data_IF_439841577309
#
_entry.id   IF_439841577309
#
_cell.length_a   1.000
_cell.length_b   1.000
_cell.length_c   1.000
_cell.angle_alpha   90.00
_cell.angle_beta   90.00
_cell.angle_gamma   90.00
#
_symmetry.space_group_name_H-M   'P 1'
#
loop_
_entity.id
_entity.type
_entity.pdbx_description
1 polymer ?
#
# COMPACT_ATOMS: atom_id res chain seq x y z
N UNK A 1 -8.15 -18.98 -12.47
CA UNK A 1 -8.36 -17.84 -13.73
C UNK A 1 -8.51 -16.67 -12.63
N UNK A 2 -7.96 -15.52 -12.80
CA UNK A 2 -8.60 -14.44 -12.15
C UNK A 2 -9.88 -13.87 -12.21
N UNK A 3 -10.41 -13.59 -11.89
CA UNK A 3 -11.78 -13.23 -11.52
C UNK A 3 -11.95 -11.53 -11.97
N UNK A 4 -13.06 -11.51 -12.91
CA UNK A 4 -12.87 -10.23 -13.89
C UNK A 4 -13.15 -9.05 -12.66
N UNK A 5 -12.32 -8.17 -12.55
CA UNK A 5 -12.26 -6.99 -11.77
C UNK A 5 -12.21 -5.54 -12.16
N UNK A 6 -13.15 -4.86 -12.50
CA UNK A 6 -13.88 -3.88 -12.98
C UNK A 6 -13.18 -2.41 -11.78
N UNK A 7 -12.45 -1.30 -12.60
CA UNK A 7 -12.42 0.23 -11.67
C UNK A 7 -13.39 1.22 -12.03
N UNK A 8 -14.40 0.88 -11.04
CA UNK A 8 -15.66 1.95 -10.89
C UNK A 8 -15.31 3.18 -10.50
N UNK A 9 -14.44 3.72 -9.36
CA UNK A 9 -13.79 4.61 -9.32
C UNK A 9 -12.27 5.03 -8.94
N UNK A 10 -11.66 6.35 -9.97
CA UNK A 10 -10.09 6.69 -8.77
C UNK A 10 -9.97 8.01 -7.90
N UNK A 11 -9.66 7.41 -6.85
CA UNK A 11 -9.34 8.83 -5.62
C UNK A 11 -8.25 8.72 -5.12
N UNK A 12 -7.97 10.51 -5.34
CA UNK A 12 -6.29 10.72 -4.82
C UNK A 12 -5.76 10.19 -3.52
N UNK A 13 -4.36 9.99 -3.77
CA UNK A 13 -3.96 9.27 -2.72
C UNK A 13 -2.75 9.94 -2.05
N UNK A 14 -2.36 11.67 -2.11
CA UNK A 14 -1.68 11.96 -1.74
C UNK A 14 -1.33 12.21 -0.19
N UNK A 15 -0.07 11.85 0.09
CA UNK A 15 0.07 11.69 2.03
C UNK A 15 0.14 10.57 2.33
N UNK A 16 -0.21 9.24 1.64
CA UNK A 16 -0.63 7.90 1.89
C UNK A 16 0.48 7.03 0.90
N UNK A 17 1.02 5.70 2.04
CA UNK A 17 2.05 5.06 1.31
C UNK A 17 1.25 3.97 1.33
N UNK A 18 2.22 2.63 0.66
CA UNK A 18 1.88 1.18 1.16
C UNK A 18 3.20 1.23 1.70
N UNK A 19 3.11 0.20 2.69
CA UNK A 19 4.78 -0.29 3.56
C UNK A 19 4.53 -1.89 2.93
N UNK A 20 5.93 -2.36 3.02
CA UNK A 20 6.44 -3.58 2.64
C UNK A 20 7.15 -3.70 3.43
N UNK A 21 7.50 -4.89 3.82
CA UNK A 21 8.21 -5.80 4.38
C UNK A 21 9.39 -6.17 3.36
N UNK A 22 10.60 -5.73 3.97
CA UNK A 22 11.53 -6.11 2.69
C UNK A 22 13.19 -6.46 3.99
N UNK A 23 12.70 -8.14 3.97
CA UNK A 23 13.95 -8.66 5.10
C UNK A 23 13.58 -8.33 6.43
N UNK A 24 12.29 -7.91 6.85
CA UNK A 24 12.30 -7.65 8.55
C UNK A 24 12.65 -6.16 8.94
N UNK A 25 13.02 -5.36 7.47
CA UNK A 25 12.76 -3.85 7.41
C UNK A 25 11.66 -3.58 6.94
N UNK A 26 10.61 -2.44 7.22
CA UNK A 26 9.45 -1.80 6.58
C UNK A 26 10.19 -0.61 6.28
N UNK A 27 9.57 -0.65 4.64
CA UNK A 27 10.08 0.13 3.66
C UNK A 27 8.54 1.19 3.14
N UNK A 28 8.54 2.29 2.69
CA UNK A 28 7.27 2.58 2.10
C UNK A 28 7.25 3.24 0.75
N UNK A 29 6.23 3.09 0.04
CA UNK A 29 6.34 3.96 -1.81
C UNK A 29 4.84 4.74 -1.15
N UNK A 30 5.34 5.47 -1.83
CA UNK A 30 3.97 6.53 -2.66
C UNK A 30 3.22 5.89 -3.28
N UNK A 31 1.51 6.24 -2.68
CA UNK A 31 0.51 5.38 -3.21
C UNK A 31 0.52 6.37 -4.56
N UNK A 32 -0.09 6.00 -5.43
CA UNK A 32 -0.63 6.67 -6.73
C UNK A 32 -1.52 7.47 -7.08
N UNK A 33 -2.69 6.06 -6.60
CA UNK A 33 -4.16 6.58 -6.37
C UNK A 33 -5.00 5.50 -5.42
N UNK A 34 -6.08 5.51 -5.04
CA UNK A 34 -6.98 4.50 -4.71
C UNK A 34 -7.90 4.03 -5.90
N UNK A 35 -8.36 2.75 -5.93
CA UNK A 35 -9.40 2.66 -6.89
C UNK A 35 -10.31 1.61 -6.16
N UNK A 36 -11.56 2.16 -6.20
CA UNK A 36 -12.78 1.43 -5.81
C UNK A 36 -13.14 0.13 -7.26
N UNK A 37 -13.00 -0.69 -6.72
CA UNK A 37 -13.01 -2.00 -7.69
C UNK A 37 -14.16 -2.79 -7.89
N UNK A 38 -15.02 -3.22 -8.59
CA UNK A 38 -16.34 -4.01 -8.52
C UNK A 38 -15.23 -5.72 -9.16
N UNK A 39 -15.38 -6.55 -8.43
CA UNK A 39 -14.89 -8.03 -8.53
C UNK A 39 -16.05 -9.10 -9.05
N UNK A 40 -16.64 -9.52 -9.92
CA UNK A 40 -17.60 -10.43 -10.06
C UNK A 40 -16.86 -12.35 -9.70
N UNK A 41 -17.62 -12.34 -8.98
CA UNK A 41 -17.18 -13.91 -8.29
C UNK A 41 -18.66 -14.55 -8.32
N UNK A 42 -18.39 -16.17 -9.63
CA UNK A 42 -19.56 -17.02 -9.54
C UNK A 42 -21.46 -16.05 -9.33
N UNK A 43 -21.04 -14.84 -9.86
CA UNK A 43 -22.69 -14.33 -10.23
C UNK A 43 -22.33 -12.92 -8.80
N UNK A 44 -21.87 -13.11 -7.67
CA UNK A 44 -21.71 -12.06 -6.54
C UNK A 44 -21.01 -11.42 -7.15
N UNK A 45 -21.54 -10.08 -7.08
CA UNK A 45 -20.34 -8.85 -6.92
C UNK A 45 -19.81 -8.28 -5.39
N UNK A 46 -18.56 -7.99 -5.50
CA UNK A 46 -18.14 -7.88 -4.00
C UNK A 46 -17.16 -6.16 -4.64
N UNK A 47 -17.09 -4.97 -3.85
CA UNK A 47 -16.86 -4.05 -4.05
C UNK A 47 -15.47 -3.89 -3.08
N UNK A 48 -14.21 -3.25 -3.30
CA UNK A 48 -13.28 -3.07 -2.13
C UNK A 48 -12.59 -1.84 -3.14
N UNK A 49 -12.11 -0.77 -2.13
CA UNK A 49 -10.87 0.06 -2.25
C UNK A 49 -9.56 -0.51 -2.25
N UNK A 50 -8.63 -0.40 -3.11
CA UNK A 50 -7.58 -1.08 -3.47
C UNK A 50 -6.93 0.01 -3.53
N UNK A 51 -5.14 0.03 -2.83
CA UNK A 51 -4.14 0.70 -3.43
C UNK A 51 -3.53 0.83 -4.52
N UNK A 52 -3.33 1.37 -5.24
CA UNK A 52 -2.87 1.22 -6.45
C UNK A 52 -0.70 1.92 -6.06
N UNK A 53 -0.11 1.87 -6.83
CA UNK A 53 1.67 2.28 -6.71
C UNK A 53 1.90 2.06 -8.11
N UNK A 54 3.17 2.34 -8.22
CA UNK A 54 3.91 2.52 -9.64
C UNK A 54 4.91 1.39 -9.59
N UNK A 55 4.57 0.42 -10.63
CA UNK A 55 5.63 -0.58 -10.90
C UNK A 55 6.79 -0.49 -12.24
N UNK A 56 7.39 0.31 -12.13
CA UNK A 56 8.19 0.55 -13.68
C UNK A 56 7.44 1.57 -14.29
N UNK A 57 6.97 1.02 -15.38
CA UNK A 57 6.14 1.87 -16.45
C UNK A 57 4.49 1.85 -16.18
N UNK A 58 3.86 0.71 -15.19
CA UNK A 58 2.56 0.49 -15.20
C UNK A 58 2.54 0.56 -13.81
N UNK A 59 0.86 0.78 -13.46
CA UNK A 59 0.68 0.92 -12.21
C UNK A 59 -0.61 0.12 -12.17
N UNK A 60 0.18 -0.81 -10.93
CA UNK A 60 -0.67 -2.17 -10.42
C UNK A 60 -0.99 -1.64 -8.88
N UNK A 61 -1.90 -2.61 -8.40
CA UNK A 61 -2.37 -3.13 -7.15
C UNK A 61 -1.08 -3.21 -6.31
N UNK A 62 -0.72 -2.20 -5.22
CA UNK A 62 0.17 -2.53 -4.14
C UNK A 62 -0.19 -3.62 -3.16
N UNK A 63 -1.39 -3.99 -2.88
CA UNK A 63 -1.68 -5.14 -2.12
C UNK A 63 -1.85 -6.33 -2.90
N UNK A 64 -0.98 -6.55 -3.83
CA UNK A 64 -0.79 -7.64 -4.70
C UNK A 64 0.61 -8.52 -4.64
N UNK A 65 1.16 -7.31 -4.45
CA UNK A 65 2.87 -7.59 -3.74
C UNK A 65 2.88 -8.69 -2.83
N UNK A 66 3.29 -9.59 -2.71
CA UNK A 66 3.41 -10.86 -1.54
C UNK A 66 3.75 -10.31 -0.28
N UNK A 67 4.74 -8.90 -0.07
CA UNK A 67 5.15 -8.29 0.99
C UNK A 67 4.53 -7.44 1.41
N UNK A 68 3.89 -6.89 1.08
CA UNK A 68 2.45 -5.86 1.09
C UNK A 68 2.12 -5.94 2.57
N UNK A 69 2.35 -5.14 3.59
CA UNK A 69 1.79 -5.18 4.89
C UNK A 69 0.82 -4.18 4.99
N UNK A 70 0.57 -3.42 5.07
CA UNK A 70 -0.65 -2.16 5.19
C UNK A 70 -0.22 -0.84 4.01
N UNK A 71 -1.48 -0.03 5.01
CA UNK A 71 -1.40 1.45 4.00
C UNK A 71 -1.40 2.54 5.09
N UNK A 72 -0.77 3.33 5.18
CA UNK A 72 -0.60 4.38 5.57
C UNK A 72 -1.00 5.58 5.52
N UNK A 73 -0.93 6.66 6.63
CA UNK A 73 -0.53 8.22 6.47
C UNK A 73 1.42 8.40 6.04
N UNK A 74 1.45 8.79 5.21
CA UNK A 74 2.94 9.06 5.33
C UNK A 74 3.55 9.60 6.39
N UNK A 75 3.23 10.45 7.05
CA UNK A 75 3.79 11.45 8.30
C UNK A 75 3.30 10.43 9.42
N UNK A 76 2.54 9.35 9.51
CA UNK A 76 2.63 8.68 10.76
C UNK A 76 3.88 7.55 10.13
N UNK A 77 3.86 7.22 9.19
CA UNK A 77 4.95 6.44 8.92
C UNK A 77 6.52 6.65 9.46
N UNK A 78 6.88 7.83 9.02
CA UNK A 78 7.38 8.90 9.19
C UNK A 78 7.94 8.86 10.52
N UNK A 79 6.91 9.66 11.52
CA UNK A 79 7.20 9.77 12.61
C UNK A 79 7.37 8.31 13.31
N UNK A 80 7.20 7.15 12.75
CA UNK A 80 7.62 5.74 13.47
C UNK A 80 8.90 5.17 13.01
N UNK A 81 9.52 5.49 12.25
CA UNK A 81 10.51 5.31 11.97
C UNK A 81 11.97 6.38 12.34
N UNK A 82 11.51 7.14 12.77
CA UNK A 82 12.19 8.55 13.82
C UNK A 82 12.60 7.99 15.72
N UNK A 83 11.05 7.32 16.04
CA UNK A 83 11.23 6.80 17.20
C UNK A 83 12.27 5.29 17.34
N UNK A 84 12.34 5.02 15.98
CA UNK A 84 12.98 3.12 16.06
C UNK A 84 15.03 4.23 16.33
N UNK A 85 15.64 5.42 16.42
CA UNK A 85 16.76 6.19 15.92
C UNK A 85 17.01 6.42 17.35
N UNK A 86 16.58 6.55 18.27
CA UNK A 86 16.55 7.15 19.64
C UNK A 86 17.26 6.07 20.51
N UNK A 87 17.68 4.93 20.29
CA UNK A 87 17.87 3.41 21.63
C UNK A 87 19.25 2.93 21.09
N UNK A 88 20.17 3.55 20.42
CA UNK A 88 21.71 3.49 20.02
C UNK A 88 23.09 4.64 20.57
N UNK A 89 22.58 5.39 21.68
CA UNK A 89 23.97 6.03 22.40
C UNK A 89 24.16 6.44 23.35
N UNK A 90 24.06 5.61 24.61
CA UNK A 90 24.22 5.42 26.06
C UNK A 90 25.34 4.48 26.43
N UNK A 91 26.72 4.81 25.65
CA UNK A 91 27.65 4.77 25.93
C UNK A 91 28.37 5.58 27.19
N UNK A 92 28.42 5.58 28.55
CA UNK A 92 29.58 5.98 29.52
C UNK A 92 29.11 4.97 31.07
#
# INVERSE_FOLDING_TARGET
>A
MSKPTNILQILPATGWVAVYDESGEESAAALVCFALVETLDNGSKTQAVRPMCADGKRIAFADEAANFVRVEELAQFEEDEEDEEEEEDTEA
#
